data_IF_449613266171
#
_entry.id   IF_449613266171
#
_cell.length_a   1.000
_cell.length_b   1.000
_cell.length_c   1.000
_cell.angle_alpha   90.00
_cell.angle_beta   90.00
_cell.angle_gamma   90.00
#
_symmetry.space_group_name_H-M   'P 1'
#
loop_
_entity.id
_entity.type
_entity.pdbx_description
1 polymer ?
#
# COMPACT_ATOMS: atom_id res chain seq x y z
N UNK A 1 16.49 0.49 1.03
CA UNK A 1 15.13 1.70 0.82
C UNK A 1 14.79 2.00 2.57
N UNK A 2 15.06 2.88 3.29
CA UNK A 2 13.90 3.27 4.51
C UNK A 2 12.81 3.78 4.08
N UNK A 3 12.31 3.17 5.68
CA UNK A 3 10.59 3.23 5.82
C UNK A 3 9.81 4.53 5.13
N UNK A 4 10.64 6.02 5.43
CA UNK A 4 10.00 7.21 4.76
C UNK A 4 10.42 7.29 3.34
N UNK A 5 11.53 6.76 2.59
CA UNK A 5 11.82 6.67 1.21
C UNK A 5 10.03 5.30 0.66
N UNK A 6 10.14 4.46 1.40
CA UNK A 6 9.15 3.44 0.91
C UNK A 6 7.68 4.32 1.04
N UNK A 7 7.24 4.83 2.00
CA UNK A 7 5.96 5.83 2.35
C UNK A 7 6.43 7.01 1.33
N UNK A 8 7.18 7.88 0.85
CA UNK A 8 7.14 9.08 0.19
C UNK A 8 6.89 8.48 -1.27
N UNK A 9 7.33 7.49 -1.52
CA UNK A 9 7.04 6.51 -2.47
C UNK A 9 5.23 5.81 -2.49
N UNK A 10 5.13 5.26 -1.84
CA UNK A 10 3.55 5.14 -2.09
C UNK A 10 2.59 5.94 -2.42
N UNK A 11 3.14 7.00 -1.39
CA UNK A 11 1.85 8.04 -1.40
C UNK A 11 2.07 9.19 -2.89
N UNK A 12 3.26 9.43 -3.85
CA UNK A 12 3.62 9.60 -4.61
C UNK A 12 2.91 8.83 -5.42
N UNK A 13 2.51 7.43 -5.75
CA UNK A 13 2.15 6.87 -6.49
C UNK A 13 0.45 6.99 -6.64
N UNK A 14 0.29 6.38 -5.13
CA UNK A 14 -1.18 7.31 -4.93
C UNK A 14 -1.86 8.03 -5.48
N UNK A 15 -0.71 9.03 -4.89
CA UNK A 15 -1.79 10.83 -5.53
C UNK A 15 -1.23 10.72 -7.04
N UNK A 16 -0.58 9.84 -8.06
CA UNK A 16 -0.70 10.11 -9.16
C UNK A 16 -2.02 9.22 -9.25
N UNK A 17 -2.45 7.86 -8.87
CA UNK A 17 -3.32 7.46 -9.48
C UNK A 17 -4.93 8.01 -8.99
N UNK A 18 -4.57 9.24 -8.25
CA UNK A 18 -6.16 10.09 -8.04
C UNK A 18 -6.28 11.43 -8.53
N UNK A 19 -5.09 11.62 -9.42
CA UNK A 19 -4.97 12.66 -10.87
C UNK A 19 -6.19 12.48 -11.73
N UNK A 20 -6.87 13.42 -11.89
CA UNK A 20 -8.04 13.67 -13.24
C UNK A 20 -7.74 12.45 -14.42
N UNK A 21 -6.51 13.03 -15.24
CA UNK A 21 -6.01 12.28 -16.16
C UNK A 21 -5.90 10.82 -16.15
N UNK A 22 -5.08 10.25 -14.94
CA UNK A 22 -5.40 9.27 -14.36
C UNK A 22 -6.64 8.59 -14.53
N UNK A 23 -7.25 8.90 -13.52
CA UNK A 23 -9.10 8.85 -13.10
C UNK A 23 -9.53 8.66 -14.76
N UNK A 24 -9.54 9.58 -15.90
CA UNK A 24 -10.39 9.61 -16.96
C UNK A 24 -9.23 8.29 -17.68
N UNK A 25 -8.36 7.75 -17.91
CA UNK A 25 -8.18 6.44 -17.92
C UNK A 25 -8.38 5.72 -17.84
N UNK A 26 -9.13 5.50 -16.17
CA UNK A 26 -9.57 4.03 -16.04
C UNK A 26 -11.14 3.94 -15.37
N UNK A 27 -11.61 4.45 -16.22
CA UNK A 27 -13.10 4.64 -16.24
C UNK A 27 -13.35 5.43 -14.82
N UNK A 28 -13.31 6.70 -14.30
CA UNK A 28 -13.18 7.50 -13.30
C UNK A 28 -13.09 6.34 -12.03
N UNK A 29 -12.18 5.79 -11.87
CA UNK A 29 -12.14 4.77 -10.89
C UNK A 29 -10.77 4.89 -10.52
N UNK A 30 -10.13 4.55 -9.08
CA UNK A 30 -8.68 4.24 -9.09
C UNK A 30 -8.73 2.38 -9.28
N UNK A 31 -7.78 1.89 -9.90
CA UNK A 31 -7.68 0.02 -10.21
C UNK A 31 -7.42 -0.71 -8.63
N UNK A 32 -8.41 -1.56 -8.56
CA UNK A 32 -8.57 -2.35 -7.32
C UNK A 32 -7.03 -2.75 -6.54
N UNK A 33 -6.49 -3.12 -7.98
CA UNK A 33 -4.70 -3.55 -7.51
C UNK A 33 -3.99 -2.31 -7.01
N UNK A 34 -4.14 -0.99 -7.17
CA UNK A 34 -3.28 -0.21 -6.76
C UNK A 34 -3.74 0.01 -5.06
N UNK A 35 -5.11 0.24 -5.16
CA UNK A 35 -5.80 0.67 -3.84
C UNK A 35 -5.34 -0.70 -2.61
N UNK A 36 -5.57 -2.09 -2.81
CA UNK A 36 -4.74 -2.97 -2.22
C UNK A 36 -3.51 -2.69 -1.79
N UNK A 37 -2.70 -2.18 -2.43
CA UNK A 37 -1.22 -2.10 -2.21
C UNK A 37 -0.91 -1.37 -1.21
N UNK A 38 -1.78 -0.34 -1.84
CA UNK A 38 -1.37 1.02 -1.15
C UNK A 38 -2.08 0.83 0.35
N UNK A 39 -3.54 0.69 0.53
CA UNK A 39 -3.66 0.17 1.75
C UNK A 39 -2.82 -1.29 2.88
N UNK A 40 -2.28 -2.01 1.71
CA UNK A 40 -1.43 -2.96 2.77
C UNK A 40 0.28 -1.88 3.10
N UNK A 41 0.77 -1.06 2.63
CA UNK A 41 1.60 -0.04 3.28
C UNK A 41 1.18 0.56 4.18
N UNK A 42 -0.23 1.50 3.88
CA UNK A 42 -0.94 2.10 4.88
C UNK A 42 -0.88 1.30 6.53
N UNK A 43 -1.75 -0.10 6.29
CA UNK A 43 -1.92 -0.83 7.80
C UNK A 43 -0.02 -1.15 8.58
N UNK A 44 0.76 -0.89 7.73
CA UNK A 44 2.27 -0.76 8.20
C UNK A 44 3.14 0.25 9.20
N UNK A 45 2.55 1.10 7.95
CA UNK A 45 2.72 2.83 8.74
C UNK A 45 1.75 3.10 9.57
N UNK A 46 0.34 2.81 9.95
CA UNK A 46 -0.30 3.01 10.76
C UNK A 46 0.33 2.38 12.26
N UNK A 47 0.47 3.63 13.58
CA UNK A 47 0.77 3.29 14.74
C UNK A 47 0.28 2.52 15.17
N UNK A 48 -0.01 1.26 15.11
CA UNK A 48 -1.14 0.32 16.46
C UNK A 48 -0.72 0.75 17.61
N UNK A 49 -1.82 1.52 18.00
CA UNK A 49 -1.37 1.59 19.44
C UNK A 49 -1.25 0.64 20.81
N UNK A 50 -1.48 -1.04 20.11
CA UNK A 50 -1.37 -1.83 20.96
C UNK A 50 -0.03 -2.88 20.21
N UNK A 51 0.51 -2.23 19.84
CA UNK A 51 1.52 -3.02 19.30
C UNK A 51 3.07 -2.24 20.37
N UNK A 52 3.51 -3.53 20.84
CA UNK A 52 4.72 -3.55 21.51
C UNK A 52 5.96 -2.86 20.01
N UNK A 53 6.97 -2.40 21.47
CA UNK A 53 8.23 -1.59 20.72
C UNK A 53 9.02 -3.10 19.94
N UNK A 54 8.73 -3.69 19.91
CA UNK A 54 9.75 -4.96 19.60
C UNK A 54 8.78 -5.33 18.08
N UNK A 55 7.60 -4.65 17.94
CA UNK A 55 7.14 -5.09 16.52
C UNK A 55 7.41 -4.18 15.20
N UNK A 56 8.25 -5.16 14.36
CA UNK A 56 8.29 -4.73 13.14
C UNK A 56 6.72 -4.56 12.23
N UNK A 57 6.22 -3.44 11.95
CA UNK A 57 5.01 -3.37 11.11
C UNK A 57 5.21 -3.97 9.81
N UNK A 58 6.45 -3.92 9.01
CA UNK A 58 6.70 -4.12 8.19
C UNK A 58 6.17 -5.93 7.72
N UNK A 59 6.89 -6.60 8.40
CA UNK A 59 6.70 -8.25 8.84
C UNK A 59 5.26 -8.44 9.45
N UNK A 60 5.04 -7.50 9.98
CA UNK A 60 3.57 -7.99 10.58
C UNK A 60 2.73 -7.78 9.59
N UNK A 61 2.42 -6.88 9.12
CA UNK A 61 1.41 -5.99 7.88
C UNK A 61 1.33 -6.13 6.53
N UNK A 62 2.72 -5.29 6.50
CA UNK A 62 2.75 -5.28 4.88
C UNK A 62 3.36 -6.59 3.97
N UNK A 63 3.83 -7.13 4.26
CA UNK A 63 4.44 -8.44 3.96
C UNK A 63 3.46 -9.53 3.77
N UNK A 64 2.46 -9.86 4.83
CA UNK A 64 1.29 -10.84 4.95
C UNK A 64 0.58 -10.17 3.67
N UNK A 65 0.16 -8.89 4.06
CA UNK A 65 -1.09 -8.18 2.99
C UNK A 65 -0.90 -8.28 1.69
N UNK A 66 0.74 -7.63 1.14
CA UNK A 66 1.53 -8.26 0.33
C UNK A 66 1.01 -9.63 -0.53
N UNK A 67 1.88 -10.51 0.13
CA UNK A 67 1.73 -11.94 -0.05
C UNK A 67 0.43 -11.90 -0.65
N UNK A 68 -0.47 -11.72 0.29
CA UNK A 68 -1.99 -12.52 -0.03
C UNK A 68 -2.31 -11.96 -1.32
N UNK A 69 -2.18 -10.41 -2.08
CA UNK A 69 -2.27 -9.88 -2.71
C UNK A 69 -2.06 -10.94 -4.05
N UNK A 70 -0.41 -10.84 -3.96
CA UNK A 70 0.01 -11.52 -5.50
C UNK A 70 -0.49 -12.49 -5.59
N UNK A 71 -0.47 -14.04 -4.19
CA UNK A 71 -1.24 -14.97 -4.45
C UNK A 71 -2.30 -15.19 -5.60
N UNK A 72 -2.93 -13.75 -5.55
CA UNK A 72 -4.61 -13.65 -6.42
C UNK A 72 -4.19 -13.76 -8.00
N UNK A 73 -2.90 -13.82 -8.38
CA UNK A 73 -1.92 -13.45 -9.76
C UNK A 73 -1.29 -15.47 -9.99
N UNK A 74 -1.00 -15.62 -9.22
CA UNK A 74 -0.73 -17.08 -9.44
C UNK A 74 -1.19 -18.40 -9.56
N UNK A 75 -1.35 -18.71 -11.03
CA UNK A 75 -2.08 -19.90 -11.43
C UNK A 75 -1.27 -20.85 -11.47
#
# INVERSE_FOLDING_TARGET
>A
MSFQQGDAIMNAAFNASTTEQFLAAHDHAIPEAMFQVYQAFDEGEYCHSKAGAEVDPETKYTKPLIQAFLAKFRD
#
